data_IF_760406580229
#
_entry.id   IF_760406580229
#
_cell.length_a   1.000
_cell.length_b   1.000
_cell.length_c   1.000
_cell.angle_alpha   90.00
_cell.angle_beta   90.00
_cell.angle_gamma   90.00
#
_symmetry.space_group_name_H-M   'P 1'
#
loop_
_entity.id
_entity.type
_entity.pdbx_description
1 polymer ?
#
# COMPACT_ATOMS: atom_id res chain seq x y z
N UNK A 1 -0.10 -1.17 -20.84
CA UNK A 1 -0.11 -1.92 -21.65
C UNK A 1 -1.10 -2.74 -21.38
N UNK A 2 -0.94 -3.77 -20.22
CA UNK A 2 -2.02 -4.99 -19.89
C UNK A 2 -3.03 -4.22 -20.00
N UNK A 3 -3.87 -3.13 -19.10
CA UNK A 3 -4.67 -2.18 -18.54
C UNK A 3 -5.87 -1.88 -19.76
N UNK A 4 -5.26 -1.83 -21.08
CA UNK A 4 -6.40 -1.93 -22.41
C UNK A 4 -6.97 -2.71 -23.04
N UNK A 5 -5.85 -4.17 -22.67
CA UNK A 5 -6.20 -5.46 -22.93
C UNK A 5 -7.41 -6.31 -21.86
N UNK A 6 -7.03 -5.64 -20.58
CA UNK A 6 -7.88 -6.05 -19.72
C UNK A 6 -9.03 -5.35 -19.11
N UNK A 7 -9.85 -4.39 -19.84
CA UNK A 7 -10.39 -3.68 -19.26
C UNK A 7 -11.63 -3.99 -19.09
N UNK A 8 -12.07 -5.42 -19.25
CA UNK A 8 -12.77 -6.07 -19.16
C UNK A 8 -12.86 -6.97 -18.32
N UNK A 9 -11.72 -7.54 -17.64
CA UNK A 9 -11.24 -8.80 -16.63
C UNK A 9 -11.83 -8.14 -15.10
N UNK A 10 -12.76 -8.57 -14.57
CA UNK A 10 -12.89 -8.60 -13.04
C UNK A 10 -12.02 -9.10 -12.10
N UNK A 11 -10.98 -10.16 -12.33
CA UNK A 11 -10.49 -10.81 -11.63
C UNK A 11 -9.70 -10.16 -10.79
N UNK A 12 -9.24 -9.93 -9.64
CA UNK A 12 -8.81 -9.27 -8.52
C UNK A 12 -6.70 -9.29 -8.94
N UNK A 13 -6.81 -10.74 -9.40
CA UNK A 13 -5.26 -11.04 -9.91
C UNK A 13 -4.49 -10.08 -10.75
N UNK A 14 -5.56 -9.69 -12.11
CA UNK A 14 -5.78 -8.60 -13.35
C UNK A 14 -5.24 -7.39 -12.38
N UNK A 15 -6.09 -6.53 -11.55
CA UNK A 15 -5.75 -5.45 -11.21
C UNK A 15 -4.59 -5.66 -10.50
N UNK A 16 -4.53 -6.69 -9.77
CA UNK A 16 -2.90 -6.45 -9.19
C UNK A 16 -1.29 -6.18 -9.55
N UNK A 17 -1.74 -7.12 -10.61
CA UNK A 17 -0.64 -7.56 -12.05
C UNK A 17 -0.51 -5.83 -12.46
N UNK A 18 -1.64 -4.94 -12.99
CA UNK A 18 -1.58 -4.02 -13.79
C UNK A 18 -0.63 -2.58 -12.77
N UNK A 19 -1.75 -2.92 -11.29
CA UNK A 19 -1.23 -1.82 -10.42
C UNK A 19 0.18 -1.84 -9.68
N UNK A 20 0.59 -2.91 -9.50
CA UNK A 20 2.31 -3.40 -9.13
C UNK A 20 3.16 -3.20 -10.52
N UNK A 21 2.82 -3.24 -11.38
CA UNK A 21 3.26 -3.40 -12.53
C UNK A 21 3.44 -1.65 -12.90
N UNK A 22 2.54 -0.81 -12.80
CA UNK A 22 2.75 0.21 -13.03
C UNK A 22 3.55 0.76 -11.84
N UNK A 23 3.68 0.31 -10.53
CA UNK A 23 4.32 0.78 -9.72
C UNK A 23 6.08 0.77 -9.50
N UNK A 24 6.36 -0.38 -10.39
CA UNK A 24 7.43 -0.94 -10.39
C UNK A 24 8.16 -0.33 -11.99
N UNK A 25 7.09 0.03 -12.89
CA UNK A 25 7.87 1.11 -13.43
C UNK A 25 7.94 2.26 -12.99
N UNK A 26 7.25 3.07 -11.51
CA UNK A 26 7.57 4.41 -12.05
C UNK A 26 8.70 4.17 -10.80
N UNK A 27 8.91 3.10 -9.61
CA UNK A 27 10.00 2.77 -9.15
C UNK A 27 11.57 3.00 -9.94
N UNK A 28 11.32 2.25 -11.29
CA UNK A 28 12.72 2.22 -11.96
C UNK A 28 12.89 3.31 -12.72
N UNK A 29 11.82 4.11 -12.87
CA UNK A 29 12.18 5.40 -13.88
C UNK A 29 12.53 6.71 -12.74
N UNK A 30 11.73 6.27 -11.32
CA UNK A 30 12.78 7.46 -10.60
C UNK A 30 13.86 6.56 -10.00
N UNK A 31 14.93 5.55 -10.50
CA UNK A 31 15.99 4.82 -9.86
C UNK A 31 16.69 5.60 -11.40
N UNK A 32 16.20 5.52 -12.01
CA UNK A 32 17.17 5.94 -13.27
C UNK A 32 17.55 7.53 -13.53
N UNK A 33 16.13 8.04 -13.20
CA UNK A 33 16.16 9.61 -13.06
C UNK A 33 17.30 10.29 -11.84
N UNK A 34 17.55 9.46 -10.79
CA UNK A 34 18.64 9.85 -9.89
C UNK A 34 19.90 8.93 -9.59
N UNK A 35 20.09 8.28 -11.02
CA UNK A 35 21.03 7.51 -11.20
C UNK A 35 21.60 6.67 -9.94
N UNK A 36 20.58 5.37 -9.50
CA UNK A 36 20.63 4.74 -8.68
C UNK A 36 22.02 3.55 -8.77
N UNK A 37 22.96 3.39 -8.21
CA UNK A 37 23.81 2.28 -8.47
C UNK A 37 23.31 1.32 -7.58
N UNK A 38 23.26 0.13 -7.67
CA UNK A 38 23.03 -1.11 -7.07
C UNK A 38 23.60 -1.21 -5.74
N UNK A 39 23.32 -1.02 -4.85
CA UNK A 39 23.99 -1.13 -3.49
C UNK A 39 23.85 -2.63 -2.66
N UNK A 40 25.06 -3.16 -2.59
CA UNK A 40 25.22 -4.38 -1.89
C UNK A 40 25.24 -4.51 -0.70
N UNK A 41 24.46 -3.11 0.34
CA UNK A 41 24.56 -3.05 1.64
C UNK A 41 23.18 -2.30 1.57
N UNK A 42 22.03 -3.32 1.80
CA UNK A 42 20.79 -2.72 2.30
C UNK A 42 20.48 -3.20 3.78
N UNK A 43 19.36 -1.69 4.11
CA UNK A 43 19.17 -1.57 5.53
C UNK A 43 17.53 -2.83 5.75
N UNK A 44 17.97 -3.39 6.42
CA UNK A 44 16.91 -4.72 6.98
C UNK A 44 15.48 -3.81 7.28
N UNK A 45 15.61 -2.77 7.56
CA UNK A 45 14.42 -1.99 8.47
C UNK A 45 13.34 -1.30 6.79
N UNK A 46 14.57 -0.99 6.37
CA UNK A 46 13.74 0.15 4.82
C UNK A 46 13.28 -0.94 3.60
N UNK A 47 14.00 -2.29 3.30
CA UNK A 47 13.70 -3.33 3.11
C UNK A 47 12.27 -4.11 3.11
N UNK A 48 12.30 -4.17 4.52
CA UNK A 48 10.81 -4.65 5.31
C UNK A 48 9.63 -4.10 5.23
N UNK A 49 9.88 -2.36 5.21
CA UNK A 49 9.20 -1.35 4.63
C UNK A 49 8.81 -1.49 3.36
N UNK A 50 9.62 -1.44 2.57
CA UNK A 50 9.25 -1.74 0.86
C UNK A 50 8.59 -2.69 -0.04
N UNK A 51 8.48 -4.25 1.37
CA UNK A 51 8.19 -5.17 1.44
C UNK A 51 6.27 -5.40 1.68
N UNK A 52 6.44 -4.66 2.49
CA UNK A 52 5.20 -4.59 3.41
C UNK A 52 4.29 -3.16 2.44
N UNK A 53 5.34 -2.02 1.91
CA UNK A 53 4.18 -1.41 1.57
C UNK A 53 3.65 -2.01 0.00
N UNK A 54 4.53 -3.03 -0.69
CA UNK A 54 4.09 -3.56 -1.92
C UNK A 54 2.95 -4.69 -1.46
N UNK A 55 3.11 -5.28 -0.62
CA UNK A 55 2.19 -6.31 0.39
C UNK A 55 0.48 -5.42 0.53
N UNK A 56 0.70 -4.54 1.27
CA UNK A 56 -0.24 -3.22 1.83
C UNK A 56 -0.90 -3.15 0.30
N UNK A 57 -0.31 -2.77 -1.18
CA UNK A 57 -0.89 -2.32 -2.20
C UNK A 57 -1.33 -3.17 -2.47
N UNK A 58 -1.30 -4.40 -2.77
CA UNK A 58 -1.61 -5.87 -3.66
C UNK A 58 -2.53 -5.78 -3.06
N UNK A 59 -2.77 -6.22 -1.41
CA UNK A 59 -4.17 -6.10 -0.61
C UNK A 59 -5.33 -5.02 -0.94
N UNK A 60 -4.98 -3.85 -0.92
CA UNK A 60 -5.67 -2.58 -0.97
C UNK A 60 -6.15 -2.75 -2.61
N UNK A 61 -5.49 -3.42 -3.81
CA UNK A 61 -6.42 -3.55 -5.32
C UNK A 61 -6.81 -4.97 -5.08
N UNK A 62 -6.56 -5.94 -4.26
CA UNK A 62 -7.56 -6.67 -3.87
C UNK A 62 -9.23 -6.67 -3.28
N UNK A 63 -9.11 -5.26 -2.45
CA UNK A 63 -9.91 -5.15 -1.96
C UNK A 63 -11.37 -4.43 -2.25
N UNK A 64 -10.21 -3.59 -3.04
CA UNK A 64 -11.02 -2.70 -4.13
C UNK A 64 -11.96 -3.20 -5.69
N UNK A 65 -10.70 -4.42 -5.91
CA UNK A 65 -11.57 -5.25 -6.85
C UNK A 65 -12.34 -6.27 -6.95
N UNK A 66 -12.10 -6.20 -5.34
CA UNK A 66 -12.91 -7.60 -5.20
C UNK A 66 -14.40 -7.11 -4.18
N UNK A 67 -14.91 -5.82 -4.08
CA UNK A 67 -15.62 -4.62 -3.41
C UNK A 67 -15.82 -4.81 -2.31
N UNK A 68 -14.65 -5.35 -1.47
CA UNK A 68 -14.31 -5.73 -0.27
C UNK A 68 -14.60 -4.35 0.88
N UNK A 69 -14.11 -2.80 0.00
CA UNK A 69 -14.48 -1.92 0.90
C UNK A 69 -15.63 -1.29 1.47
N UNK A 70 -16.53 -1.75 1.28
CA UNK A 70 -17.56 -1.47 1.62
C UNK A 70 -18.29 -2.67 2.50
N UNK A 71 -17.31 -4.05 2.74
CA UNK A 71 -17.63 -4.87 3.72
C UNK A 71 -17.98 -4.70 5.23
N UNK A 72 -17.15 -3.22 5.53
CA UNK A 72 -17.10 -3.05 7.11
C UNK A 72 -17.11 -1.67 7.15
N UNK A 73 -18.26 -0.92 7.37
CA UNK A 73 -19.13 -0.08 7.47
C UNK A 73 -18.39 0.74 9.20
N UNK A 74 -17.48 1.11 9.46
CA UNK A 74 -16.89 1.39 10.92
C UNK A 74 -15.38 1.04 11.45
N UNK A 75 -14.96 1.55 12.31
CA UNK A 75 -13.73 1.51 12.46
C UNK A 75 -13.74 1.26 14.42
N UNK A 76 -13.00 0.43 14.84
CA UNK A 76 -11.86 -0.14 14.66
C UNK A 76 -12.60 -1.43 13.68
N UNK A 77 -13.98 -1.94 14.36
CA UNK A 77 -14.29 -3.08 14.94
C UNK A 77 -15.12 -3.37 13.14
N UNK A 78 -15.22 -4.52 12.61
CA UNK A 78 -15.91 -4.69 11.47
C UNK A 78 -17.81 -5.25 12.09
N UNK A 79 -18.47 -4.51 11.51
CA UNK A 79 -19.96 -4.50 12.14
C UNK A 79 -20.74 -5.61 11.83
N UNK A 80 -20.23 -6.61 10.68
CA UNK A 80 -20.69 -8.53 10.55
C UNK A 80 -19.66 -9.06 10.82
N UNK A 81 -20.13 -10.43 11.03
CA UNK A 81 -19.51 -11.30 10.69
C UNK A 81 -18.30 -11.71 10.20
N UNK A 82 -16.81 -11.84 10.46
CA UNK A 82 -15.77 -12.39 10.03
C UNK A 82 -15.49 -13.90 9.64
N UNK A 83 -15.54 -13.89 8.26
CA UNK A 83 -15.85 -15.26 7.65
C UNK A 83 -14.67 -16.11 7.37
N UNK A 84 -13.52 -16.73 7.56
CA UNK A 84 -12.41 -17.17 7.76
C UNK A 84 -12.59 -18.25 6.48
N UNK A 85 -12.02 -17.73 5.66
CA UNK A 85 -12.52 -19.09 4.40
C UNK A 85 -11.27 -18.16 3.16
N UNK A 86 -10.22 -19.68 3.03
CA UNK A 86 -8.84 -19.12 2.05
C UNK A 86 -9.54 -19.09 0.50
N UNK A 87 -11.32 -19.82 0.30
CA UNK A 87 -11.72 -19.44 -0.90
C UNK A 87 -12.29 -17.91 -1.36
N UNK A 88 -12.24 -17.38 -0.18
CA UNK A 88 -12.51 -15.42 -0.46
C UNK A 88 -11.18 -15.01 -0.51
N UNK A 89 -10.17 -15.35 -0.84
CA UNK A 89 -8.85 -14.23 -0.87
C UNK A 89 -8.25 -15.41 -2.36
N UNK A 90 -9.27 -15.96 -3.30
CA UNK A 90 -8.89 -16.33 -4.20
C UNK A 90 -8.77 -15.42 -4.89
N UNK A 91 -7.77 -14.66 -5.72
CA UNK A 91 -7.64 -13.47 -6.91
C UNK A 91 -7.91 -14.15 -8.25
N UNK A 92 -7.85 -15.48 -8.63
CA UNK A 92 -8.29 -15.61 -9.92
C UNK A 92 -9.85 -15.96 -9.57
N UNK A 93 -11.01 -15.72 -8.82
CA UNK A 93 -12.24 -15.76 -8.96
C UNK A 93 -12.92 -14.38 -9.26
N UNK A 94 -13.71 -14.25 -9.68
CA UNK A 94 -14.62 -13.22 -9.93
C UNK A 94 -15.29 -12.64 -8.95
N UNK A 95 -15.22 -11.61 -8.60
CA UNK A 95 -16.23 -11.20 -7.49
C UNK A 95 -17.48 -11.39 -7.61
N UNK A 96 -18.54 -12.11 -6.67
CA UNK A 96 -19.66 -11.34 -6.81
C UNK A 96 -20.24 -10.32 -6.70
N UNK A 97 -21.03 -9.41 -6.96
CA UNK A 97 -21.34 -8.34 -6.69
C UNK A 97 -23.06 -7.94 -6.79
N UNK A 98 -23.44 -7.56 -5.73
CA UNK A 98 -24.80 -7.98 -5.74
C UNK A 98 -25.53 -6.08 -5.65
N UNK A 99 -25.20 -5.18 -6.58
CA UNK A 99 -25.78 -3.74 -6.56
C UNK A 99 -27.08 -3.86 -5.44
N UNK A 100 -27.90 -4.55 -5.49
CA UNK A 100 -29.11 -4.76 -4.51
C UNK A 100 -28.75 -4.55 -2.89
N UNK A 101 -27.50 -5.17 -2.57
CA UNK A 101 -26.64 -5.38 -0.60
C UNK A 101 -26.52 -3.99 -0.39
N UNK A 102 -26.91 -2.87 0.75
CA UNK A 102 -25.83 -1.98 0.68
C UNK A 102 -24.72 -2.12 1.33
N UNK A 103 -24.27 -3.61 1.81
CA UNK A 103 -23.09 -4.21 2.71
C UNK A 103 -23.01 -5.74 1.85
N UNK A 104 -21.35 -5.96 1.28
CA UNK A 104 -21.00 -7.13 0.51
C UNK A 104 -20.08 -7.85 1.85
N UNK A 105 -20.91 -8.41 2.95
CA UNK A 105 -20.68 -9.34 3.92
C UNK A 105 -19.17 -10.02 3.47
N UNK A 106 -19.29 -10.76 2.43
CA UNK A 106 -17.93 -11.88 1.75
C UNK A 106 -17.10 -11.13 1.51
N UNK A 107 -16.46 -9.94 1.66
CA UNK A 107 -15.09 -9.04 1.43
C UNK A 107 -14.79 -8.68 3.00
N UNK A 108 -15.59 -9.18 4.15
CA UNK A 108 -15.44 -8.63 5.59
C UNK A 108 -13.57 -8.88 6.10
N UNK A 109 -13.29 -10.11 5.48
CA UNK A 109 -11.94 -10.72 5.81
C UNK A 109 -11.09 -10.08 4.95
N UNK A 110 -10.96 -9.76 3.89
CA UNK A 110 -10.04 -9.42 3.03
C UNK A 110 -9.68 -7.60 3.48
N UNK A 111 -11.00 -6.89 3.58
CA UNK A 111 -11.12 -5.77 4.40
C UNK A 111 -10.31 -5.66 5.69
N UNK A 112 -10.70 -6.44 6.41
CA UNK A 112 -9.95 -6.54 7.95
C UNK A 112 -8.18 -7.21 7.94
N UNK A 113 -7.91 -7.80 7.01
CA UNK A 113 -6.80 -8.55 7.04
C UNK A 113 -6.12 -6.94 6.28
N UNK A 114 -6.36 -6.24 5.23
CA UNK A 114 -5.90 -4.99 4.36
C UNK A 114 -5.73 -3.87 5.81
N UNK A 115 -6.32 -3.72 6.41
CA UNK A 115 -6.29 -2.74 7.63
C UNK A 115 -5.28 -3.46 8.97
N UNK A 116 -5.42 -4.74 9.21
CA UNK A 116 -4.42 -5.26 10.16
C UNK A 116 -2.96 -5.00 9.40
N UNK A 117 -2.82 -5.52 7.92
CA UNK A 117 -1.36 -4.89 7.35
C UNK A 117 -1.00 -3.34 7.07
N UNK A 118 -1.90 -2.73 6.94
CA UNK A 118 -1.52 -0.71 7.47
C UNK A 118 -1.20 -0.97 8.90
N UNK A 119 -1.65 -1.68 9.80
CA UNK A 119 -0.78 -1.44 11.18
C UNK A 119 0.63 -1.68 11.42
N UNK A 120 0.58 -2.86 10.71
CA UNK A 120 2.33 -3.06 10.52
C UNK A 120 3.32 -2.28 9.57
N UNK A 121 2.15 -1.36 8.15
CA UNK A 121 2.86 -0.84 7.80
C UNK A 121 3.54 0.47 8.09
N UNK A 122 2.45 0.79 9.07
CA UNK A 122 2.36 2.07 9.95
C UNK A 122 3.56 1.94 10.88
N UNK A 123 3.82 0.58 11.58
CA UNK A 123 4.64 0.67 12.32
C UNK A 123 6.36 0.73 11.90
N UNK A 124 6.24 -0.14 10.61
CA UNK A 124 7.53 -0.11 10.17
C UNK A 124 7.73 1.36 9.57
N UNK A 125 7.18 2.19 9.07
CA UNK A 125 7.45 3.66 8.33
C UNK A 125 7.80 4.24 9.77
N UNK A 126 6.97 4.58 10.44
CA UNK A 126 7.48 5.27 11.59
C UNK A 126 8.82 4.86 12.73
N UNK A 127 8.76 3.32 12.24
CA UNK A 127 10.62 2.96 12.84
C UNK A 127 11.90 3.20 11.60
N UNK A 128 11.22 3.51 10.43
CA UNK A 128 11.76 3.86 9.41
C UNK A 128 12.45 5.33 9.30
N UNK A 129 11.01 6.16 9.45
CA UNK A 129 11.37 7.76 9.52
C UNK A 129 12.12 7.90 11.18
N UNK A 130 12.00 7.30 11.79
CA UNK A 130 12.81 7.55 13.19
C UNK A 130 13.82 7.46 12.76
N UNK A 131 14.32 6.11 12.39
CA UNK A 131 16.22 5.62 12.22
C UNK A 131 16.66 6.56 10.98
N UNK A 132 16.05 7.32 10.02
CA UNK A 132 16.36 8.01 9.15
C UNK A 132 16.51 9.56 9.83
N UNK A 133 15.61 10.18 10.75
CA UNK A 133 15.73 11.55 11.31
C UNK A 133 17.04 11.29 12.21
N UNK A 134 17.05 10.11 12.99
CA UNK A 134 18.66 9.79 13.81
C UNK A 134 20.18 10.04 12.95
N UNK A 135 19.99 9.61 11.91
CA UNK A 135 20.82 10.05 10.65
C UNK A 135 21.07 10.85 10.28
N UNK A 136 20.14 12.00 10.82
CA UNK A 136 20.47 12.89 10.55
C UNK A 136 19.72 14.14 8.93
N UNK A 137 19.02 13.00 8.10
CA UNK A 137 18.07 13.33 7.06
C UNK A 137 16.97 13.31 7.32
N UNK A 138 16.75 14.39 7.85
CA UNK A 138 15.37 15.16 8.87
C UNK A 138 14.36 15.20 7.34
N UNK A 139 14.70 15.96 6.57
CA UNK A 139 14.16 16.20 5.51
C UNK A 139 13.13 15.26 4.48
N UNK A 140 13.48 13.63 4.57
CA UNK A 140 13.46 12.32 4.32
C UNK A 140 12.72 11.26 5.15
N UNK A 141 13.06 11.66 6.62
CA UNK A 141 11.95 11.56 7.77
C UNK A 141 10.64 12.12 7.93
N UNK A 142 11.08 13.68 7.46
CA UNK A 142 9.55 14.52 7.50
C UNK A 142 8.64 13.99 6.33
N UNK A 143 9.12 13.82 5.27
CA UNK A 143 8.48 13.58 4.17
C UNK A 143 8.24 11.66 4.44
N UNK A 144 8.24 11.25 4.57
CA UNK A 144 8.41 10.03 4.79
C UNK A 144 6.84 9.95 6.15
N UNK A 145 7.30 10.55 7.13
CA UNK A 145 6.07 11.04 7.95
C UNK A 145 5.09 11.61 7.85
N UNK A 146 4.54 12.87 6.99
CA UNK A 146 3.82 13.45 6.67
C UNK A 146 3.11 12.75 5.56
N UNK A 147 3.44 11.83 4.67
CA UNK A 147 2.85 11.33 3.82
C UNK A 147 2.05 9.90 4.53
N UNK A 148 3.05 9.52 5.31
CA UNK A 148 1.88 8.22 6.58
C UNK A 148 0.79 8.89 6.89
N UNK A 149 0.85 10.36 7.74
CA UNK A 149 -0.21 10.40 8.32
C UNK A 149 -1.38 10.81 7.29
N UNK A 150 -1.13 11.06 6.03
CA UNK A 150 -1.76 11.51 5.11
C UNK A 150 -2.71 10.33 4.44
N UNK A 151 -1.81 9.21 4.74
CA UNK A 151 -1.99 7.93 3.53
C UNK A 151 -3.14 7.52 4.58
N UNK A 152 -3.03 7.50 6.51
CA UNK A 152 -3.82 7.04 6.98
C UNK A 152 -5.39 7.77 6.91
N UNK A 153 -4.86 9.39 7.17
CA UNK A 153 -6.58 10.39 7.10
C UNK A 153 -7.09 9.79 5.86
N UNK A 154 -6.68 10.12 5.04
CA UNK A 154 -7.35 9.22 3.66
C UNK A 154 -8.51 8.06 3.96
N UNK A 155 -7.25 7.16 4.29
CA UNK A 155 -8.19 5.59 4.35
C UNK A 155 -9.35 6.05 5.19
N UNK A 156 -9.40 6.42 6.31
CA UNK A 156 -10.56 7.06 7.52
C UNK A 156 -11.61 7.38 6.68
N UNK A 157 -11.24 8.08 5.60
CA UNK A 157 -12.30 9.05 5.04
C UNK A 157 -12.68 8.07 3.96
N UNK A 158 -12.12 6.89 3.50
CA UNK A 158 -12.62 6.08 2.54
C UNK A 158 -13.52 4.88 3.08
N UNK A 159 -13.07 4.82 4.38
CA UNK A 159 -14.48 3.83 5.57
C UNK A 159 -15.38 4.85 5.83
N UNK A 160 -15.28 6.20 6.33
CA UNK A 160 -16.77 6.96 7.03
C UNK A 160 -17.61 7.48 5.27
N UNK A 161 -17.00 8.11 4.68
CA UNK A 161 -17.57 8.32 3.51
C UNK A 161 -17.94 7.75 1.83
N UNK A 162 -17.99 6.23 2.53
CA UNK A 162 -18.32 5.33 1.52
C UNK A 162 -17.37 5.34 0.20
N UNK A 163 -16.19 5.18 0.49
CA UNK A 163 -15.40 4.99 -1.03
C UNK A 163 -15.41 6.09 -2.16
N UNK A 164 -15.22 7.73 -1.71
CA UNK A 164 -15.77 8.92 -2.77
C UNK A 164 -14.44 8.27 -3.75
N UNK A 165 -14.79 8.69 -4.92
CA UNK A 165 -13.41 8.66 -5.27
C UNK A 165 -12.70 8.71 -5.72
N UNK A 166 -12.24 10.42 -5.17
CA UNK A 166 -11.93 11.47 -5.63
C UNK A 166 -10.61 10.97 -4.35
N UNK A 167 -11.41 10.84 -2.67
CA UNK A 167 -10.39 10.22 -2.05
C UNK A 167 -9.51 8.70 -2.26
N UNK A 168 -10.23 7.65 -3.20
CA UNK A 168 -10.10 6.56 -3.62
C UNK A 168 -8.78 6.89 -4.38
N UNK A 169 -8.59 7.89 -5.36
CA UNK A 169 -7.87 8.10 -6.16
C UNK A 169 -6.55 9.18 -5.58
N UNK A 170 -6.88 9.81 -4.65
CA UNK A 170 -5.80 10.26 -3.73
C UNK A 170 -5.02 9.45 -2.80
N UNK A 171 -5.54 8.57 -2.23
CA UNK A 171 -5.18 7.34 -1.27
C UNK A 171 -4.04 6.49 -2.21
N UNK A 172 -4.75 5.92 -3.15
CA UNK A 172 -3.56 5.59 -3.84
C UNK A 172 -2.17 6.54 -4.82
N UNK A 173 -2.68 7.70 -4.96
CA UNK A 173 -1.52 8.44 -5.59
C UNK A 173 -0.34 8.28 -4.10
N UNK A 174 -1.04 8.99 -3.06
CA UNK A 174 -0.19 9.17 -1.69
C UNK A 174 0.51 7.88 -1.54
N UNK A 175 0.19 6.54 -1.57
CA UNK A 175 0.85 5.01 -1.45
C UNK A 175 1.94 5.01 -2.51
N UNK A 176 1.86 5.55 -3.84
CA UNK A 176 3.27 5.96 -4.60
C UNK A 176 3.88 6.55 -4.31
N UNK A 177 3.41 7.68 -3.49
CA UNK A 177 4.23 8.69 -2.97
C UNK A 177 5.52 8.52 -1.81
N UNK A 178 4.59 7.37 -1.39
CA UNK A 178 5.03 6.81 0.56
C UNK A 178 6.26 5.40 -0.45
N UNK A 179 5.58 4.81 -0.98
CA UNK A 179 6.75 3.69 -1.87
C UNK A 179 8.33 4.70 -2.29
N UNK A 180 8.04 5.66 -2.92
CA UNK A 180 9.02 6.68 -3.60
C UNK A 180 9.80 7.40 -2.28
N UNK A 181 9.16 7.96 -1.55
CA UNK A 181 9.78 8.19 0.06
C UNK A 181 10.33 7.11 0.31
N UNK A 182 10.25 5.94 0.55
CA UNK A 182 10.64 4.61 1.13
C UNK A 182 12.28 4.35 0.64
N UNK A 183 11.50 4.38 -0.87
CA UNK A 183 12.92 4.27 -1.84
C UNK A 183 14.40 5.50 -1.37
N UNK A 184 13.56 6.08 -1.28
CA UNK A 184 14.83 7.64 -0.75
C UNK A 184 15.09 7.36 0.20
N UNK A 185 14.59 6.93 1.43
CA UNK A 185 14.79 6.66 2.56
C UNK A 185 16.35 5.49 2.67
N UNK A 186 15.75 4.19 1.51
CA UNK A 186 16.88 3.12 1.47
C UNK A 186 18.50 3.77 1.10
N UNK A 187 18.45 4.64 0.15
CA UNK A 187 19.13 5.39 -0.52
C UNK A 187 20.24 5.99 0.79
N UNK A 188 19.58 7.40 1.14
CA UNK A 188 19.91 8.02 2.27
C UNK A 188 20.76 7.27 3.42
N UNK A 189 20.27 6.00 3.96
CA UNK A 189 20.69 5.08 5.09
C UNK A 189 22.21 4.61 4.60
N UNK A 190 21.92 3.95 2.94
CA UNK A 190 23.31 3.43 2.49
C UNK A 190 24.47 4.48 2.47
N UNK A 191 23.76 6.04 2.05
CA UNK A 191 25.52 6.89 2.55
C UNK A 191 25.73 6.87 3.46
N UNK A 192 24.94 7.25 4.28
CA UNK A 192 25.33 6.85 6.19
C UNK A 192 25.86 5.73 6.62
N UNK A 193 25.85 5.42 6.35
CA UNK A 193 26.32 3.45 7.01
C UNK A 193 27.74 3.17 6.08
N UNK A 194 27.84 4.40 5.07
CA UNK A 194 29.19 4.13 4.00
C UNK A 194 29.77 5.07 4.70
N UNK A 195 29.92 6.51 4.68
CA UNK A 195 30.67 7.08 5.57
C UNK A 195 31.13 6.56 6.93
N UNK A 196 30.35 6.19 7.73
CA UNK A 196 30.63 5.42 8.73
C UNK A 196 31.75 4.37 9.14
N UNK A 197 31.70 3.80 7.86
CA UNK A 197 32.95 2.58 7.45
C UNK A 197 34.31 3.00 6.91
N UNK A 198 34.25 4.13 6.16
CA UNK A 198 35.25 4.64 5.60
C UNK A 198 36.24 5.25 6.70
#
# INVERSE_FOLDING_TARGET
MLGRYTAGAKQPIIAIGNVLGGFTMLAVSFAAWFGAAPSTRRSGLAVTLMLLLIVQIAAGVFVSAGYSGLSCTGFPACGVAINFSSTLLDPTRVPQFDATLPIHPQGAFAHMLHRGLALLVTLAALATSMSVWRSGARRAAIALGSLLVLQIMIGLTLVHASLPFVAALAHNAVAALMLLAASACLRVREHSERVDVA
#
